data_IF_859487936427
#
_entry.id   IF_859487936427
#
_cell.length_a   1.000
_cell.length_b   1.000
_cell.length_c   1.000
_cell.angle_alpha   90.00
_cell.angle_beta   90.00
_cell.angle_gamma   90.00
#
_symmetry.space_group_name_H-M   'P 1'
#
loop_
_entity.id
_entity.type
_entity.pdbx_description
1 polymer ?
#
# COMPACT_ATOMS: atom_id res chain seq x y z
N UNK A 1 -43.68 30.56 -43.03
CA UNK A 1 -42.46 30.56 -43.86
C UNK A 1 -41.24 30.67 -43.18
N UNK A 2 -39.93 30.20 -42.53
CA UNK A 2 -38.73 30.87 -42.44
C UNK A 2 -38.87 31.44 -41.03
N UNK A 3 -37.36 31.30 -40.39
CA UNK A 3 -36.79 30.62 -40.35
C UNK A 3 -36.00 29.91 -38.90
N UNK A 4 -35.58 29.04 -39.11
CA UNK A 4 -34.67 28.57 -37.94
C UNK A 4 -33.48 29.54 -37.43
N UNK A 5 -33.18 29.60 -36.00
CA UNK A 5 -31.82 29.46 -35.66
C UNK A 5 -31.46 29.03 -34.87
N UNK A 6 -30.29 27.84 -34.98
CA UNK A 6 -29.11 27.25 -34.45
C UNK A 6 -28.69 27.74 -33.46
N UNK A 7 -28.86 27.03 -31.99
CA UNK A 7 -28.28 27.88 -31.00
C UNK A 7 -27.16 26.67 -31.04
N UNK A 8 -26.04 27.66 -31.65
CA UNK A 8 -24.41 26.47 -31.39
C UNK A 8 -24.12 26.41 -30.37
N UNK A 9 -23.38 25.10 -29.46
CA UNK A 9 -23.12 24.73 -28.37
C UNK A 9 -21.58 25.85 -28.40
N UNK A 10 -21.49 26.86 -27.78
CA UNK A 10 -20.26 27.56 -26.99
C UNK A 10 -19.54 26.64 -26.93
N UNK A 11 -17.69 26.54 -27.57
CA UNK A 11 -16.75 25.54 -27.12
C UNK A 11 -16.25 25.60 -25.73
N UNK A 12 -17.26 24.14 -24.99
CA UNK A 12 -16.84 23.99 -23.82
C UNK A 12 -14.80 23.24 -23.91
N UNK A 13 -14.29 24.46 -23.66
CA UNK A 13 -12.73 24.27 -23.34
C UNK A 13 -12.63 23.23 -21.93
N UNK A 14 -12.58 22.40 -21.89
CA UNK A 14 -11.97 20.84 -21.25
C UNK A 14 -10.59 21.57 -21.11
N UNK A 15 -10.04 22.42 -20.13
CA UNK A 15 -9.09 22.11 -19.30
C UNK A 15 -8.74 21.10 -18.62
N UNK A 16 -7.79 20.42 -19.17
CA UNK A 16 -7.14 18.97 -19.13
C UNK A 16 -6.01 19.82 -17.67
N UNK A 17 -6.80 20.01 -16.09
CA UNK A 17 -5.53 19.99 -15.64
C UNK A 17 -4.91 18.83 -15.35
N UNK A 18 -3.47 19.41 -15.34
CA UNK A 18 -2.51 18.20 -15.21
C UNK A 18 -2.46 18.08 -13.76
N UNK A 19 -1.84 16.58 -13.17
CA UNK A 19 -2.40 16.51 -12.08
C UNK A 19 -0.55 15.66 -11.69
N UNK A 20 -0.08 16.07 -10.64
CA UNK A 20 1.08 15.17 -10.70
C UNK A 20 1.26 14.86 -9.24
N UNK A 21 1.55 13.63 -9.18
CA UNK A 21 1.93 12.59 -7.62
C UNK A 21 3.14 12.62 -7.90
N UNK A 22 4.06 12.94 -6.63
CA UNK A 22 5.70 12.38 -6.32
C UNK A 22 5.70 11.67 -5.34
N UNK A 23 5.83 10.29 -5.42
CA UNK A 23 5.81 9.54 -4.59
C UNK A 23 7.29 8.70 -4.10
N UNK A 24 7.72 9.02 -2.69
CA UNK A 24 9.36 8.49 -2.16
C UNK A 24 9.30 6.54 -2.67
N UNK A 25 10.08 6.29 -2.91
CA UNK A 25 10.05 4.76 -3.49
C UNK A 25 11.21 4.85 -2.68
N UNK A 26 10.70 3.15 -1.73
CA UNK A 26 11.71 2.21 -1.05
C UNK A 26 13.28 2.14 -1.53
N UNK A 27 14.29 2.41 -0.71
CA UNK A 27 15.63 1.66 -0.96
C UNK A 27 15.55 0.42 -1.01
N UNK A 28 15.35 -0.68 -1.65
CA UNK A 28 15.28 -1.98 -1.74
C UNK A 28 17.13 -2.89 -1.35
N UNK A 29 17.10 -2.74 -0.33
CA UNK A 29 17.91 -4.07 0.01
C UNK A 29 18.41 -5.16 -1.40
N UNK A 30 19.52 -4.99 -2.76
CA UNK A 30 19.82 -6.38 -2.93
C UNK A 30 20.11 -7.52 -3.13
N UNK A 31 20.64 -7.25 -1.86
CA UNK A 31 21.53 -8.61 -0.90
C UNK A 31 21.24 -9.63 -0.50
N UNK A 32 20.39 -10.74 -0.37
CA UNK A 32 20.90 -11.36 0.86
C UNK A 32 19.64 -11.08 2.06
N UNK A 33 18.15 -11.09 1.71
CA UNK A 33 17.53 -10.26 2.78
C UNK A 33 16.95 -12.08 3.20
N UNK A 34 17.46 -12.67 4.35
CA UNK A 34 17.44 -13.80 5.62
C UNK A 34 15.94 -13.25 5.99
N UNK A 35 14.65 -13.48 5.71
CA UNK A 35 13.61 -13.58 6.81
C UNK A 35 13.89 -14.41 8.02
N UNK A 36 13.98 -13.70 9.74
CA UNK A 36 13.40 -14.81 10.93
C UNK A 36 12.20 -14.95 10.65
N UNK A 37 11.13 -14.91 9.86
CA UNK A 37 9.69 -14.86 9.92
C UNK A 37 9.30 -16.13 9.30
N UNK A 38 8.35 -17.47 9.34
CA UNK A 38 7.59 -18.14 8.42
C UNK A 38 6.17 -17.77 8.43
N UNK A 39 5.75 -16.50 8.70
CA UNK A 39 4.64 -16.24 8.69
C UNK A 39 4.24 -14.91 8.29
N UNK A 40 2.93 -14.25 7.29
CA UNK A 40 3.09 -13.08 6.82
C UNK A 40 2.19 -12.57 8.78
N UNK A 41 1.43 -13.59 9.07
CA UNK A 41 1.15 -12.79 10.50
C UNK A 41 2.19 -12.53 11.37
N UNK A 42 3.32 -13.19 11.64
CA UNK A 42 4.32 -13.71 12.99
C UNK A 42 4.85 -12.18 12.78
N UNK A 43 5.42 -11.51 11.24
CA UNK A 43 5.96 -10.46 10.59
C UNK A 43 4.95 -9.36 11.00
N UNK A 44 4.10 -9.77 10.92
CA UNK A 44 3.13 -7.88 11.14
C UNK A 44 3.11 -7.93 12.93
N UNK A 45 2.65 -9.07 13.08
CA UNK A 45 2.67 -9.06 15.42
C UNK A 45 4.04 -8.36 15.60
N UNK A 46 5.30 -8.75 15.12
CA UNK A 46 6.24 -8.13 15.62
C UNK A 46 6.67 -6.67 15.18
N UNK A 47 6.03 -6.22 13.81
CA UNK A 47 5.88 -4.52 13.49
C UNK A 47 5.30 -4.00 14.92
N UNK A 48 4.02 -4.63 14.92
CA UNK A 48 2.99 -4.30 15.89
C UNK A 48 3.90 -3.79 16.97
N UNK A 49 4.77 -4.76 17.84
CA UNK A 49 5.46 -4.89 19.05
C UNK A 49 6.89 -3.85 18.42
N UNK A 50 7.71 -3.44 18.03
CA UNK A 50 8.80 -2.62 17.52
C UNK A 50 8.33 -1.19 17.66
N UNK A 51 7.35 -0.57 18.39
CA UNK A 51 6.59 0.73 18.75
C UNK A 51 6.61 1.03 17.28
N UNK A 52 5.50 2.12 17.63
CA UNK A 52 4.89 2.95 16.53
C UNK A 52 5.66 4.07 15.98
N UNK A 53 5.12 4.88 15.12
CA UNK A 53 6.04 6.02 14.29
C UNK A 53 5.72 7.19 15.35
N UNK A 54 6.57 8.23 15.56
CA UNK A 54 7.09 9.51 16.34
C UNK A 54 5.67 10.02 15.87
N UNK A 55 4.97 10.36 14.57
CA UNK A 55 3.98 11.12 14.26
C UNK A 55 2.92 10.22 13.60
N UNK A 56 1.78 10.83 13.42
CA UNK A 56 0.64 10.01 13.06
C UNK A 56 1.12 9.80 11.52
N UNK A 57 0.80 8.19 11.35
CA UNK A 57 0.75 8.09 9.63
C UNK A 57 -0.56 8.21 9.50
N UNK A 58 -1.41 8.61 8.12
CA UNK A 58 -2.54 8.32 7.61
C UNK A 58 -2.53 6.99 6.81
N UNK A 59 -1.35 6.58 5.89
CA UNK A 59 -1.25 5.50 5.32
C UNK A 59 -0.63 4.35 5.60
N UNK A 60 -0.90 2.93 5.93
CA UNK A 60 -0.29 1.82 5.77
C UNK A 60 -0.39 1.47 4.31
N UNK A 61 0.74 0.86 4.13
CA UNK A 61 0.89 0.39 2.75
C UNK A 61 1.83 -1.15 2.75
N UNK A 62 1.22 -2.34 2.06
CA UNK A 62 1.91 -3.41 2.20
C UNK A 62 2.24 -3.68 0.52
N UNK A 63 3.48 -3.99 0.16
CA UNK A 63 3.88 -3.83 -1.08
C UNK A 63 4.08 -5.18 -1.31
N UNK A 64 4.33 -6.00 -2.93
CA UNK A 64 4.63 -7.43 -3.00
C UNK A 64 5.49 -7.15 -4.26
N UNK A 65 6.47 -7.45 -3.73
CA UNK A 65 7.90 -7.65 -4.58
C UNK A 65 8.43 -9.06 -5.31
N UNK A 66 8.54 -8.76 -6.46
CA UNK A 66 8.78 -10.18 -7.52
C UNK A 66 10.29 -9.92 -7.69
N UNK A 67 11.12 -10.81 -7.59
CA UNK A 67 12.77 -11.21 -7.78
C UNK A 67 12.50 -12.43 -8.39
N UNK A 68 13.59 -13.15 -9.31
CA UNK A 68 13.22 -14.06 -9.93
C UNK A 68 13.05 -15.60 -9.41
N UNK A 69 13.27 -15.67 -8.17
CA UNK A 69 13.39 -16.84 -7.50
C UNK A 69 12.31 -16.24 -6.12
N UNK A 70 12.21 -14.96 -5.57
CA UNK A 70 11.46 -14.72 -4.67
C UNK A 70 10.39 -13.75 -4.61
N UNK A 71 9.46 -14.34 -3.47
CA UNK A 71 8.84 -13.05 -3.47
C UNK A 71 8.72 -12.66 -1.90
N UNK A 72 8.76 -10.93 -1.90
CA UNK A 72 9.25 -9.96 -0.56
C UNK A 72 8.15 -9.17 -0.53
N UNK A 73 7.57 -9.27 0.66
CA UNK A 73 6.56 -8.39 0.86
C UNK A 73 6.99 -7.17 1.84
N UNK A 74 6.62 -6.14 1.55
CA UNK A 74 7.02 -4.63 2.37
C UNK A 74 5.97 -4.09 3.45
N UNK A 75 6.05 -3.15 4.28
CA UNK A 75 5.85 -3.19 5.10
C UNK A 75 6.13 -1.32 5.38
N UNK A 76 5.36 -0.12 4.94
CA UNK A 76 5.96 1.15 5.22
C UNK A 76 4.35 1.88 5.43
N UNK A 77 5.03 3.03 6.29
CA UNK A 77 3.73 4.18 6.34
C UNK A 77 4.01 5.56 5.50
N UNK A 78 2.96 6.16 5.02
CA UNK A 78 2.70 7.19 4.25
C UNK A 78 1.84 8.21 4.59
N UNK A 79 2.35 9.47 4.33
CA UNK A 79 1.52 10.66 4.54
C UNK A 79 1.47 11.43 3.48
N UNK A 80 0.59 11.62 2.51
CA UNK A 80 0.81 12.53 1.25
C UNK A 80 0.01 14.30 1.95
N UNK A 81 0.89 14.82 0.94
CA UNK A 81 0.97 16.78 1.03
C UNK A 81 0.65 17.49 0.16
N UNK A 82 -0.31 18.23 -0.02
CA UNK A 82 -0.24 19.38 -1.17
C UNK A 82 1.06 20.13 -1.24
N UNK A 83 1.71 19.84 -1.70
CA UNK A 83 2.88 20.82 -2.47
C UNK A 83 2.75 22.23 -3.29
N UNK A 84 1.55 21.87 -4.24
CA UNK A 84 0.63 23.17 -4.99
C UNK A 84 -0.74 22.29 -5.40
N UNK A 85 -1.20 23.67 -6.52
CA UNK A 85 -2.92 23.35 -6.38
C UNK A 85 -2.65 22.16 -7.25
N UNK A 86 -1.31 21.58 -7.82
CA UNK A 86 -1.87 20.70 -9.13
C UNK A 86 -0.60 19.12 -8.55
N UNK A 87 0.23 19.63 -7.52
CA UNK A 87 0.57 18.46 -7.23
C UNK A 87 0.32 18.17 -5.43
N UNK A 88 0.25 16.96 -5.60
CA UNK A 88 0.43 15.44 -4.32
C UNK A 88 1.83 14.95 -3.99
N UNK A 89 2.20 15.35 -3.02
CA UNK A 89 3.38 14.62 -2.86
C UNK A 89 3.38 13.77 -1.19
N UNK A 90 3.78 12.31 -2.04
CA UNK A 90 3.68 11.08 -0.96
C UNK A 90 4.92 10.68 -0.12
N UNK A 91 4.87 10.69 1.00
CA UNK A 91 6.67 10.66 1.92
C UNK A 91 5.99 9.75 2.40
N UNK A 92 7.09 8.76 2.86
CA UNK A 92 7.44 7.83 3.73
C UNK A 92 7.66 7.95 5.07
N UNK A 93 6.82 8.08 6.15
CA UNK A 93 7.67 8.96 7.39
C UNK A 93 7.49 7.85 8.38
N UNK A 94 7.09 6.02 8.05
CA UNK A 94 7.39 5.30 8.86
C UNK A 94 7.84 3.93 7.74
N UNK A 95 9.12 3.17 8.52
CA UNK A 95 9.47 2.28 8.18
C UNK A 95 10.22 1.50 9.26
N UNK A 96 9.54 0.11 9.97
CA UNK A 96 9.61 -0.61 10.63
C UNK A 96 10.97 -1.08 10.97
N UNK A 97 11.45 -1.37 11.81
CA UNK A 97 13.42 -2.68 11.21
C UNK A 97 13.47 -3.57 10.64
N UNK A 98 11.85 -4.01 10.89
CA UNK A 98 11.50 -5.13 9.67
C UNK A 98 10.72 -5.13 8.72
N UNK A 99 11.48 -3.98 7.41
CA UNK A 99 10.54 -3.60 6.60
C UNK A 99 10.01 -4.39 5.82
N UNK A 100 11.07 -5.74 5.40
CA UNK A 100 10.79 -6.37 4.52
C UNK A 100 10.50 -7.94 4.87
N UNK A 101 9.83 -8.73 4.49
CA UNK A 101 9.69 -9.95 4.56
C UNK A 101 9.71 -10.84 3.34
N UNK A 102 10.86 -11.69 3.27
CA UNK A 102 11.00 -12.81 2.22
C UNK A 102 9.76 -14.34 2.56
N UNK A 103 8.93 -14.52 1.42
CA UNK A 103 8.17 -15.40 1.67
C UNK A 103 9.15 -16.62 1.98
N UNK A 104 8.55 -17.57 2.64
CA UNK A 104 9.44 -19.09 2.41
C UNK A 104 9.17 -19.80 0.91
N UNK A 105 9.83 -20.56 0.26
CA UNK A 105 9.53 -20.99 -1.53
C UNK A 105 8.41 -22.05 -0.70
N UNK A 106 8.32 -22.64 0.20
CA UNK A 106 7.18 -23.44 0.28
C UNK A 106 5.74 -22.82 0.64
N UNK A 107 5.28 -21.83 1.12
CA UNK A 107 4.58 -20.24 0.26
C UNK A 107 3.93 -20.61 -0.79
N UNK A 108 4.95 -20.58 -1.61
CA UNK A 108 4.20 -19.95 -3.31
C UNK A 108 4.52 -20.88 -4.25
N UNK A 109 5.19 -22.22 -3.66
CA UNK A 109 5.74 -23.40 -4.68
C UNK A 109 4.39 -24.07 -5.39
N UNK A 110 4.36 -23.57 -6.69
CA UNK A 110 3.92 -24.03 -7.35
C UNK A 110 2.16 -22.99 -7.67
N UNK A 111 2.28 -22.10 -7.07
CA UNK A 111 1.15 -21.25 -7.31
C UNK A 111 1.76 -20.16 -8.09
N UNK A 112 1.07 -19.47 -8.86
CA UNK A 112 0.65 -18.46 -9.81
C UNK A 112 1.00 -17.15 -8.79
N UNK A 113 1.07 -15.85 -9.30
CA UNK A 113 1.56 -15.10 -8.90
C UNK A 113 -0.12 -14.37 -8.63
N UNK A 114 -1.38 -14.37 -9.24
CA UNK A 114 -2.56 -13.86 -8.54
C UNK A 114 -2.95 -15.13 -7.40
N UNK A 115 -2.88 -16.25 -7.39
CA UNK A 115 -2.99 -17.20 -6.64
C UNK A 115 -2.26 -16.58 -4.97
N UNK A 116 -0.98 -16.16 -5.37
CA UNK A 116 -0.07 -15.51 -4.29
C UNK A 116 -0.62 -14.53 -3.99
N UNK A 117 -1.04 -13.56 -4.13
CA UNK A 117 -1.72 -12.39 -3.63
C UNK A 117 -3.01 -12.55 -3.39
N UNK A 118 -3.83 -13.33 -3.86
CA UNK A 118 -5.11 -13.81 -3.25
C UNK A 118 -4.83 -14.70 -1.41
N UNK A 119 -4.04 -15.31 -1.65
CA UNK A 119 -3.34 -15.58 -0.37
C UNK A 119 -3.18 -15.19 0.90
N UNK A 120 -2.38 -14.10 0.09
CA UNK A 120 -1.49 -12.75 1.12
C UNK A 120 -2.88 -12.07 1.07
N UNK A 121 -3.66 -11.86 0.36
CA UNK A 121 -4.79 -10.75 0.68
C UNK A 121 -5.73 -11.71 2.09
N UNK A 122 -5.95 -12.83 2.38
CA UNK A 122 -6.36 -13.43 3.25
C UNK A 122 -5.61 -13.46 4.29
N UNK A 123 -4.51 -13.68 4.29
CA UNK A 123 -4.08 -13.24 5.65
C UNK A 123 -4.06 -12.26 6.05
N UNK A 124 -3.52 -11.12 5.53
CA UNK A 124 -3.82 -9.77 5.47
C UNK A 124 -4.91 -9.52 6.28
N UNK A 125 -5.87 -9.98 5.79
CA UNK A 125 -7.61 -9.56 5.68
C UNK A 125 -8.04 -10.24 7.22
N UNK A 126 -7.45 -11.53 7.60
CA UNK A 126 -7.39 -12.16 9.16
C UNK A 126 -6.92 -11.16 10.22
N UNK A 127 -5.24 -11.02 9.37
CA UNK A 127 -4.80 -9.70 10.31
C UNK A 127 -5.31 -8.92 11.18
N UNK A 128 -5.94 -8.14 10.17
CA UNK A 128 -6.32 -6.75 10.43
C UNK A 128 -8.08 -6.62 11.29
N UNK A 129 -8.75 -8.27 11.48
CA UNK A 129 -9.57 -8.26 12.54
C UNK A 129 -8.66 -8.61 14.17
N UNK A 130 -7.32 -8.97 13.64
CA UNK A 130 -7.50 -9.71 15.08
C UNK A 130 -7.18 -8.74 16.04
N UNK A 131 -6.89 -9.50 17.31
CA UNK A 131 -7.06 -8.42 19.10
C UNK A 131 -5.54 -7.56 18.85
N UNK A 132 -4.20 -8.26 17.49
CA UNK A 132 -3.18 -7.77 17.73
C UNK A 132 -3.12 -6.10 16.97
N UNK A 133 -3.30 -6.40 15.77
CA UNK A 133 -3.72 -5.27 15.00
C UNK A 133 -4.78 -4.20 15.80
N UNK A 134 -5.80 -4.43 16.44
CA UNK A 134 -6.59 -3.37 17.30
C UNK A 134 -6.23 -2.55 18.12
N UNK A 135 -5.37 -3.09 18.30
CA UNK A 135 -4.54 -2.79 19.71
C UNK A 135 -3.33 -2.08 19.47
N UNK A 136 -2.64 -2.39 17.79
CA UNK A 136 -1.64 -1.79 17.44
C UNK A 136 -1.40 -0.35 16.88
N UNK A 137 -0.23 0.64 16.70
CA UNK A 137 -0.31 1.65 16.13
C UNK A 137 -1.07 1.58 14.99
N UNK A 138 -1.00 0.77 14.35
CA UNK A 138 -0.74 0.79 12.75
C UNK A 138 -2.93 0.65 12.46
N UNK A 139 -3.61 0.08 13.48
CA UNK A 139 -4.96 0.48 13.43
C UNK A 139 -5.61 2.03 13.89
N UNK A 140 -4.51 2.73 14.32
CA UNK A 140 -5.16 3.98 14.29
C UNK A 140 -4.56 4.98 12.69
N UNK A 141 -4.06 4.51 11.80
CA UNK A 141 -4.62 5.06 10.25
C UNK A 141 -5.57 4.85 9.80
N UNK A 142 -6.00 6.23 9.08
CA UNK A 142 -7.15 6.29 8.18
C UNK A 142 -7.14 4.98 7.10
N UNK A 143 -5.80 4.40 6.23
CA UNK A 143 -5.94 3.34 5.58
C UNK A 143 -4.83 2.53 5.98
N UNK A 144 -5.40 0.84 5.65
CA UNK A 144 -4.42 -0.16 5.43
C UNK A 144 -4.57 -0.60 4.22
N UNK A 145 -3.52 -0.32 2.82
CA UNK A 145 -3.58 -1.07 1.62
C UNK A 145 -2.96 -1.91 1.77
N UNK A 146 -3.59 -2.49 0.16
CA UNK A 146 -2.81 -4.07 -0.32
C UNK A 146 -1.86 -3.44 -1.50
N UNK A 147 -0.92 -2.77 -1.78
CA UNK A 147 -0.63 -2.13 -3.29
C UNK A 147 -0.54 -2.69 -4.48
N UNK A 148 -0.37 -4.24 -4.28
CA UNK A 148 -0.64 -4.95 -5.67
C UNK A 148 -1.98 -5.27 -5.91
N UNK A 149 -3.39 -4.86 -5.73
CA UNK A 149 -4.45 -4.53 -5.81
C UNK A 149 -5.09 -4.09 -6.00
N UNK A 150 -4.55 -3.11 -4.93
CA UNK A 150 -5.18 -1.42 -4.31
C UNK A 150 -6.90 -1.65 -3.91
N UNK A 151 -6.58 -2.62 -2.97
CA UNK A 151 -7.27 -3.60 -1.99
C UNK A 151 -7.37 -2.58 -0.94
N UNK A 152 -8.15 -1.87 0.16
CA UNK A 152 -8.23 -1.38 1.08
C UNK A 152 -8.82 -2.78 2.46
N UNK A 153 -7.70 -2.49 3.17
CA UNK A 153 -7.74 -3.88 4.15
C UNK A 153 -8.43 -3.19 5.52
N UNK A 154 -8.04 -1.60 5.95
CA UNK A 154 -8.87 -1.01 6.78
C UNK A 154 -8.82 0.03 6.61
N UNK A 155 -10.33 0.93 6.94
CA UNK A 155 -11.18 0.47 8.22
C UNK A 155 -11.93 -0.79 6.76
N UNK A 156 -12.96 -1.66 7.59
CA UNK A 156 -13.69 -2.06 6.82
C UNK A 156 -15.05 -1.31 6.65
N UNK A 157 -15.31 -1.94 5.30
CA UNK A 157 -16.58 -0.72 5.09
C UNK A 157 -17.88 -1.03 5.42
#
# INVERSE_FOLDING_TARGET
MSDDQEITPENSVIKYGHFSVIEEELDFPFDDLESRFDKVTSWLQQICDEGGPAHSIKEYRIGLIYSEFEYTLSFHGVNAYQQDRHTELIKIEFQPTELFFTLPNDYFEGLTYDAIKEKIMEELSKFVKSDAFKKSFISQAQSVIFQPTGDVLWPEE
#
